data_IF_030994998473
#
_entry.id   IF_030994998473
#
_cell.length_a   1.000
_cell.length_b   1.000
_cell.length_c   1.000
_cell.angle_alpha   90.00
_cell.angle_beta   90.00
_cell.angle_gamma   90.00
#
_symmetry.space_group_name_H-M   'P 1'
#
loop_
_entity.id
_entity.type
_entity.pdbx_description
1 polymer ?
#
# COMPACT_ATOMS: atom_id res chain seq x y z
N UNK A 1 22.88 1.57 16.18
CA UNK A 1 22.05 1.30 16.67
C UNK A 1 21.69 -0.67 16.04
N UNK A 2 22.04 -1.54 16.87
CA UNK A 2 20.98 -2.77 15.63
C UNK A 2 19.37 -2.89 15.92
N UNK A 3 19.10 -2.23 14.31
CA UNK A 3 17.69 -2.48 13.86
C UNK A 3 17.24 -4.02 14.75
N UNK A 4 16.23 -3.87 15.89
CA UNK A 4 15.58 -5.16 16.16
C UNK A 4 14.42 -5.88 15.00
N UNK A 5 14.14 -6.81 15.11
CA UNK A 5 13.49 -6.99 14.10
C UNK A 5 12.02 -6.32 14.48
N UNK A 6 11.75 -5.74 13.28
CA UNK A 6 10.62 -4.83 12.79
C UNK A 6 9.25 -5.66 12.11
N UNK A 7 8.17 -5.64 12.92
CA UNK A 7 7.28 -6.70 12.56
C UNK A 7 6.06 -5.54 12.41
N UNK A 8 5.52 -4.97 11.61
CA UNK A 8 4.49 -4.55 11.39
C UNK A 8 3.29 -4.98 10.28
N UNK A 9 2.28 -4.69 11.16
CA UNK A 9 1.50 -5.00 10.35
C UNK A 9 0.14 -3.26 10.09
N UNK A 10 -0.30 -4.04 8.72
CA UNK A 10 -0.79 -2.52 8.12
C UNK A 10 -2.07 -3.05 8.06
N UNK A 11 -3.35 -2.23 8.26
CA UNK A 11 -4.32 -2.55 8.13
C UNK A 11 -5.34 -1.55 7.06
N UNK A 12 -5.25 -1.96 6.39
CA UNK A 12 -5.76 -1.39 4.58
C UNK A 12 -7.07 -1.02 4.95
N UNK A 13 -7.44 0.38 4.32
CA UNK A 13 -8.72 0.67 4.51
C UNK A 13 -9.10 1.28 2.93
N UNK A 14 -9.92 1.37 2.05
CA UNK A 14 -10.44 2.08 1.02
C UNK A 14 -11.46 3.16 1.45
N UNK A 15 -11.73 4.10 0.63
CA UNK A 15 -12.54 5.06 0.59
C UNK A 15 -12.87 6.09 -0.70
N UNK A 16 -14.10 5.38 -1.08
CA UNK A 16 -14.39 5.92 -2.23
C UNK A 16 -14.83 7.59 -2.31
N UNK A 17 -14.32 8.70 -2.54
CA UNK A 17 -14.46 10.02 -2.00
C UNK A 17 -15.25 10.43 -3.65
N UNK A 18 -16.58 11.71 -3.46
CA UNK A 18 -17.05 12.24 -4.25
C UNK A 18 -16.25 12.79 -5.00
N UNK A 19 -16.12 13.50 -6.54
CA UNK A 19 -15.35 14.07 -7.21
C UNK A 19 -15.13 15.38 -6.77
N UNK A 20 -15.92 16.07 -5.68
CA UNK A 20 -16.17 17.19 -5.36
C UNK A 20 -15.15 17.16 -3.22
N UNK A 21 -14.75 16.24 -3.41
CA UNK A 21 -14.15 16.31 -1.81
C UNK A 21 -12.76 16.45 -2.10
N UNK A 22 -12.06 17.61 -1.36
CA UNK A 22 -10.69 18.10 -1.20
C UNK A 22 -10.14 17.57 0.22
N UNK A 23 -8.77 16.64 0.22
CA UNK A 23 -7.92 16.61 1.85
C UNK A 23 -7.43 18.00 1.88
N UNK A 24 -7.57 18.32 3.29
CA UNK A 24 -6.84 18.94 4.11
C UNK A 24 -6.45 18.63 4.82
N UNK A 25 -4.65 19.64 5.16
CA UNK A 25 -4.44 18.95 6.31
C UNK A 25 -4.06 19.88 6.99
N UNK A 26 -5.02 19.83 8.59
CA UNK A 26 -5.24 19.94 9.55
C UNK A 26 -4.35 20.94 10.88
N UNK A 27 -3.27 19.55 10.73
CA UNK A 27 -2.42 19.46 11.68
C UNK A 27 -0.80 20.01 11.34
N UNK A 28 -0.67 20.23 9.65
CA UNK A 28 0.75 20.54 9.41
C UNK A 28 1.49 18.91 8.80
N UNK A 29 1.07 17.90 9.61
CA UNK A 29 2.13 16.43 8.88
C UNK A 29 2.01 16.30 7.67
N UNK A 30 1.20 16.87 6.62
CA UNK A 30 1.46 16.48 5.49
C UNK A 30 1.47 17.79 4.65
N UNK A 31 3.06 18.02 3.87
CA UNK A 31 3.23 18.88 2.96
C UNK A 31 2.25 19.17 2.20
N UNK A 32 1.79 18.05 1.29
CA UNK A 32 0.82 18.17 -0.16
C UNK A 32 0.29 17.29 -0.13
N UNK A 33 -1.10 17.38 -0.87
CA UNK A 33 -1.89 15.93 -1.51
C UNK A 33 -1.98 16.54 -3.05
N UNK A 34 -1.82 15.33 -3.11
CA UNK A 34 -2.14 15.13 -4.68
C UNK A 34 -2.96 14.18 -5.75
N UNK A 35 -3.68 14.68 -6.53
CA UNK A 35 -4.75 13.47 -6.98
C UNK A 35 -4.53 13.23 -8.46
N UNK A 36 -3.65 11.45 -8.33
CA UNK A 36 -2.95 10.65 -9.42
C UNK A 36 -4.08 9.79 -9.96
N UNK A 37 -3.68 9.62 -11.35
CA UNK A 37 -4.22 8.04 -11.68
C UNK A 37 -3.32 7.05 -11.64
N UNK A 38 -4.15 5.87 -11.37
CA UNK A 38 -3.61 4.95 -11.38
C UNK A 38 -2.22 4.32 -12.06
N UNK A 39 -2.04 4.90 -13.21
CA UNK A 39 -0.73 4.92 -13.93
C UNK A 39 0.41 5.72 -13.10
N UNK A 40 -0.12 7.08 -13.09
CA UNK A 40 0.80 7.65 -12.25
C UNK A 40 1.61 7.18 -11.13
N UNK A 41 0.39 6.65 -10.43
CA UNK A 41 1.30 6.25 -8.89
C UNK A 41 2.05 4.51 -9.23
N UNK A 42 1.20 4.31 -10.28
CA UNK A 42 2.24 3.33 -10.83
C UNK A 42 4.00 3.71 -11.19
N UNK A 43 3.91 5.19 -11.76
CA UNK A 43 5.37 5.46 -12.09
C UNK A 43 5.72 5.98 -10.74
N UNK A 44 5.50 6.53 -10.00
CA UNK A 44 6.14 6.72 -8.66
C UNK A 44 6.21 5.74 -7.63
N UNK A 45 5.95 4.78 -8.00
CA UNK A 45 6.32 3.36 -7.29
C UNK A 45 7.61 2.81 -8.18
N UNK A 46 7.41 2.72 -9.08
CA UNK A 46 8.96 2.25 -9.62
C UNK A 46 10.13 3.27 -9.80
N UNK A 47 9.50 4.15 -9.36
CA UNK A 47 10.83 5.75 -8.85
C UNK A 47 11.20 5.27 -7.65
N UNK A 48 10.92 4.54 -6.70
CA UNK A 48 10.83 4.97 -5.36
C UNK A 48 10.72 6.25 -4.41
N UNK A 49 9.79 6.45 -4.46
CA UNK A 49 9.17 7.46 -4.58
C UNK A 49 8.31 7.56 -3.04
N UNK A 50 7.44 6.65 -2.84
CA UNK A 50 7.02 6.47 -1.76
C UNK A 50 7.30 5.88 -0.77
N UNK A 51 7.31 6.23 0.83
CA UNK A 51 7.61 5.36 1.96
C UNK A 51 7.32 4.01 2.07
N UNK A 52 7.96 2.62 2.48
CA UNK A 52 7.27 1.27 1.94
C UNK A 52 6.39 0.47 2.48
N UNK A 53 5.93 1.28 3.34
CA UNK A 53 4.49 1.27 3.95
C UNK A 53 3.72 1.52 2.79
N UNK A 54 3.88 2.72 2.61
CA UNK A 54 3.12 3.52 1.67
C UNK A 54 3.08 3.07 0.25
N UNK A 55 3.99 2.22 -0.18
CA UNK A 55 3.94 1.47 -1.07
C UNK A 55 3.48 -0.08 -1.71
N UNK A 56 3.24 -0.64 -0.10
CA UNK A 56 3.01 -1.74 -0.18
C UNK A 56 1.35 -1.89 -0.55
N UNK A 57 1.24 -0.60 0.36
CA UNK A 57 -0.60 -0.17 0.35
C UNK A 57 -0.90 0.33 -0.85
N UNK A 58 -0.43 0.83 -1.66
CA UNK A 58 -0.23 1.28 -2.78
C UNK A 58 -0.49 -0.05 -3.63
N UNK A 59 0.46 -0.59 -3.78
CA UNK A 59 0.58 -1.45 -4.51
C UNK A 59 -0.72 -3.00 -4.27
N UNK A 60 -1.36 -2.78 -2.83
CA UNK A 60 -2.16 -3.63 -2.50
C UNK A 60 -3.59 -3.25 -3.30
N UNK A 61 -3.56 -2.10 -2.93
CA UNK A 61 -4.80 -1.58 -3.78
C UNK A 61 -4.87 -1.44 -5.47
N UNK A 62 -4.20 -1.04 -6.12
CA UNK A 62 -3.87 -1.57 -7.26
C UNK A 62 -3.79 -2.98 -7.76
N UNK A 63 -3.43 -4.10 -7.14
CA UNK A 63 -4.07 -5.37 -6.94
C UNK A 63 -5.28 -5.95 -7.13
N UNK A 64 -5.72 -5.21 -6.37
CA UNK A 64 -7.32 -5.51 -5.83
C UNK A 64 -8.28 -5.12 -6.79
N UNK A 65 -8.18 -3.68 -7.18
CA UNK A 65 -8.57 -3.25 -8.38
C UNK A 65 -8.69 -4.10 -9.69
N UNK A 66 -7.66 -4.82 -9.46
CA UNK A 66 -7.21 -5.89 -10.86
C UNK A 66 -6.27 -4.85 -12.08
N UNK A 67 -5.52 -3.63 -11.31
CA UNK A 67 -4.98 -3.10 -12.64
C UNK A 67 -4.36 -3.76 -13.57
N UNK A 68 -3.36 -4.27 -13.12
CA UNK A 68 -1.91 -5.71 -13.64
C UNK A 68 -2.74 -6.55 -14.77
N UNK A 69 -4.05 -6.60 -14.52
CA UNK A 69 -4.86 -7.88 -15.26
C UNK A 69 -4.74 -9.56 -15.85
N UNK A 70 -3.22 -9.15 -16.95
CA UNK A 70 -2.35 -9.99 -17.94
C UNK A 70 -0.82 -10.50 -16.58
N UNK A 71 -1.19 -9.39 -16.11
CA UNK A 71 0.03 -9.96 -15.13
C UNK A 71 0.01 -10.25 -13.53
N UNK A 72 -1.52 -10.19 -13.26
CA UNK A 72 -2.14 -10.68 -11.99
C UNK A 72 -1.63 -11.71 -11.28
N UNK A 73 -1.34 -12.98 -11.96
CA UNK A 73 -1.02 -14.31 -10.90
C UNK A 73 0.55 -14.09 -10.70
N UNK A 74 1.07 -13.48 -11.91
CA UNK A 74 2.83 -12.67 -11.19
C UNK A 74 2.71 -11.89 -9.73
N UNK A 75 2.16 -10.88 -10.27
CA UNK A 75 1.70 -9.91 -8.71
C UNK A 75 0.83 -10.40 -7.72
N UNK A 76 0.15 -11.18 -8.03
CA UNK A 76 -0.71 -12.35 -6.84
C UNK A 76 0.54 -13.00 -5.80
N UNK A 77 1.39 -14.19 -6.75
CA UNK A 77 2.62 -14.96 -6.46
C UNK A 77 3.63 -13.76 -5.32
N UNK A 78 3.81 -12.61 -6.10
CA UNK A 78 4.68 -11.94 -5.16
C UNK A 78 3.96 -11.13 -3.96
N UNK A 79 2.55 -10.72 -3.85
CA UNK A 79 1.88 -10.40 -3.03
C UNK A 79 1.72 -11.07 -1.99
N UNK A 80 1.96 -12.77 -2.03
CA UNK A 80 1.46 -13.57 -1.03
C UNK A 80 2.64 -14.04 -0.20
N UNK A 81 3.20 -12.91 -0.39
CA UNK A 81 4.58 -13.00 0.71
C UNK A 81 4.08 -12.03 1.98
N UNK A 82 3.44 -11.02 1.76
CA UNK A 82 2.69 -9.73 2.46
C UNK A 82 1.79 -10.09 2.99
N UNK A 83 0.77 -10.50 1.97
CA UNK A 83 -0.58 -10.62 2.95
C UNK A 83 -0.55 -11.84 3.49
N UNK A 84 -1.22 -12.04 4.72
CA UNK A 84 -1.60 -12.71 5.62
C UNK A 84 -3.32 -12.52 5.97
N UNK A 85 -3.55 -13.49 6.80
CA UNK A 85 -5.02 -13.59 6.59
C UNK A 85 -5.29 -12.63 7.81
N UNK A 86 -6.51 -12.23 8.10
CA UNK A 86 -6.59 -11.95 9.59
C UNK A 86 -6.71 -13.04 10.80
N UNK A 87 -5.93 -12.57 11.81
CA UNK A 87 -5.77 -13.53 12.90
C UNK A 87 -4.39 -14.59 12.87
N UNK A 88 -3.81 -14.41 11.92
CA UNK A 88 -2.39 -14.91 11.44
C UNK A 88 -2.00 -14.83 13.03
N UNK A 89 -1.47 -16.10 13.43
CA UNK A 89 -0.52 -16.16 14.88
C UNK A 89 0.84 -15.96 14.57
N UNK A 90 1.61 -15.23 15.03
CA UNK A 90 2.99 -14.90 14.64
C UNK A 90 3.78 -15.39 15.71
N UNK A 91 3.21 -16.83 16.75
CA UNK A 91 4.02 -17.32 17.43
C UNK A 91 4.23 -19.13 17.16
N UNK A 92 4.21 -18.99 15.62
CA UNK A 92 4.89 -20.79 15.52
C UNK A 92 5.93 -20.35 14.78
N UNK A 93 7.31 -19.94 15.46
CA UNK A 93 8.56 -20.71 14.89
C UNK A 93 8.84 -20.96 16.25
N UNK A 94 8.47 -22.63 16.26
CA UNK A 94 9.58 -23.31 17.37
C UNK A 94 10.66 -23.61 16.64
#
# INVERSE_FOLDING_TARGET
VQRGLHREWLHVYDLWLSGSEQPCNQDGEVAEHVCLSLGEVEELLVAERFMIDAALVAIDCLYRLGYWQQRGDEIAAAMAAVRHPLGYAIHAVG
#
